data_IF_001286046172
#
_entry.id   IF_001286046172
#
_cell.length_a   1.000
_cell.length_b   1.000
_cell.length_c   1.000
_cell.angle_alpha   90.00
_cell.angle_beta   90.00
_cell.angle_gamma   90.00
#
_symmetry.space_group_name_H-M   'P 1'
#
loop_
_entity.id
_entity.type
_entity.pdbx_description
1 polymer ?
#
# COMPACT_ATOMS: atom_id res chain seq x y z
N UNK A 1 12.72 23.52 -7.78
CA UNK A 1 11.20 23.03 -8.15
C UNK A 1 11.22 21.87 -7.25
N UNK A 2 10.33 21.52 -6.25
CA UNK A 2 10.29 20.01 -5.80
C UNK A 2 9.31 19.56 -6.78
N UNK A 3 9.26 18.53 -7.47
CA UNK A 3 7.83 17.93 -7.88
C UNK A 3 7.58 17.47 -7.01
N UNK A 4 6.22 17.63 -7.02
CA UNK A 4 5.38 17.08 -6.19
C UNK A 4 5.09 15.69 -6.82
N UNK A 5 5.25 14.62 -5.50
CA UNK A 5 5.22 12.84 -5.87
C UNK A 5 3.78 12.92 -6.19
N UNK A 6 3.02 12.36 -7.20
CA UNK A 6 1.88 11.86 -7.23
C UNK A 6 1.27 10.76 -7.00
N UNK A 7 0.08 10.54 -7.27
CA UNK A 7 -0.32 9.09 -7.16
C UNK A 7 0.44 8.18 -8.03
N UNK A 8 -0.04 8.82 -8.94
CA UNK A 8 0.20 8.11 -10.36
C UNK A 8 1.90 7.63 -10.27
N UNK A 9 2.92 8.48 -9.80
CA UNK A 9 4.01 8.46 -9.78
C UNK A 9 4.16 7.12 -8.66
N UNK A 10 3.39 7.47 -7.53
CA UNK A 10 3.54 5.76 -6.69
C UNK A 10 2.79 4.69 -7.75
N UNK A 11 2.40 4.48 -8.29
CA UNK A 11 1.43 3.52 -8.79
C UNK A 11 2.46 2.88 -10.07
N UNK A 12 3.06 3.83 -10.79
CA UNK A 12 4.14 3.72 -11.56
C UNK A 12 5.50 3.04 -11.22
N UNK A 13 5.98 3.69 -9.59
CA UNK A 13 7.03 2.96 -9.63
C UNK A 13 6.95 1.34 -8.90
N UNK A 14 5.12 1.25 -8.69
CA UNK A 14 5.19 -0.55 -8.13
C UNK A 14 4.94 -1.41 -8.87
N UNK A 15 3.78 -0.67 -10.14
CA UNK A 15 3.39 -1.63 -11.06
C UNK A 15 4.11 -1.30 -12.78
N UNK A 16 4.32 -0.60 -13.11
CA UNK A 16 5.11 0.35 -14.24
C UNK A 16 5.84 -1.33 -14.91
N UNK A 17 6.40 -2.13 -14.42
CA UNK A 17 7.74 -3.23 -14.92
C UNK A 17 6.80 -4.71 -14.97
N UNK A 18 5.32 -4.50 -14.28
CA UNK A 18 4.38 -5.86 -14.16
C UNK A 18 3.65 -5.70 -15.56
N UNK A 19 2.91 -3.95 -15.99
CA UNK A 19 2.07 -4.07 -16.92
C UNK A 19 3.05 -4.17 -18.23
N UNK A 20 4.29 -4.03 -18.20
CA UNK A 20 5.01 -4.37 -19.44
C UNK A 20 5.02 -5.49 -20.29
N UNK A 21 4.49 -6.39 -19.57
CA UNK A 21 4.48 -7.94 -19.86
C UNK A 21 3.52 -8.74 -19.68
N UNK A 22 2.43 -8.26 -18.48
CA UNK A 22 1.59 -8.95 -17.79
C UNK A 22 -0.01 -7.91 -18.22
N UNK A 23 -0.62 -8.55 -17.75
CA UNK A 23 -2.26 -8.18 -17.95
C UNK A 23 -2.72 -8.81 -16.58
N UNK A 24 -2.72 -8.02 -15.44
CA UNK A 24 -4.30 -8.06 -14.46
C UNK A 24 -4.56 -7.37 -13.91
N UNK A 25 -5.12 -7.30 -12.35
CA UNK A 25 -6.02 -6.31 -11.44
C UNK A 25 -5.06 -6.07 -10.21
N UNK A 26 -5.11 -4.69 -10.30
CA UNK A 26 -5.02 -4.24 -9.08
C UNK A 26 -6.71 -3.84 -8.24
N UNK A 27 -6.22 -4.70 -7.08
CA UNK A 27 -7.36 -4.85 -5.95
C UNK A 27 -7.45 -3.64 -5.08
N UNK A 28 -8.52 -2.61 -4.74
CA UNK A 28 -8.83 -2.18 -3.96
C UNK A 28 -10.15 -2.02 -3.53
N UNK A 29 -9.53 -2.20 -2.06
CA UNK A 29 -10.72 -1.96 -0.95
C UNK A 29 -11.28 -0.92 0.02
N UNK A 30 -12.58 -0.31 -0.03
CA UNK A 30 -12.62 0.90 0.30
C UNK A 30 -13.67 1.09 1.18
N UNK A 31 -13.73 1.23 2.75
CA UNK A 31 -14.57 1.51 3.34
C UNK A 31 -15.11 3.27 4.21
N UNK A 32 -16.16 3.18 4.24
CA UNK A 32 -16.37 4.20 4.61
C UNK A 32 -16.27 4.53 6.34
N UNK A 33 -15.88 5.38 6.85
CA UNK A 33 -15.96 4.95 8.53
C UNK A 33 -16.83 5.12 9.67
N UNK A 34 -17.01 4.42 10.05
CA UNK A 34 -18.22 4.00 10.49
C UNK A 34 -19.04 2.95 10.15
N UNK A 35 -19.08 2.64 8.74
CA UNK A 35 -19.83 1.83 7.91
C UNK A 35 -19.24 0.30 7.76
N UNK A 36 -19.37 -0.62 8.53
CA UNK A 36 -19.15 -2.23 8.19
C UNK A 36 -18.69 -2.38 6.37
N UNK A 37 -19.91 -1.40 6.10
CA UNK A 37 -19.80 -1.99 4.38
C UNK A 37 -18.51 -1.83 3.41
N UNK A 38 -17.89 -2.56 3.08
CA UNK A 38 -16.78 -2.66 2.07
C UNK A 38 -16.80 -2.98 0.65
N UNK A 39 -16.30 -2.14 -0.08
CA UNK A 39 -16.39 -2.26 -1.40
C UNK A 39 -15.07 -2.25 -2.05
N UNK A 40 -15.41 -3.29 -2.72
CA UNK A 40 -14.36 -3.99 -3.63
C UNK A 40 -14.59 -3.41 -5.23
N UNK A 41 -12.95 -3.35 -5.71
CA UNK A 41 -12.86 -2.78 -7.16
C UNK A 41 -11.48 -3.16 -7.77
N UNK A 42 -11.86 -3.44 -8.94
CA UNK A 42 -10.75 -4.41 -9.70
C UNK A 42 -10.07 -3.34 -10.93
N UNK A 43 -8.64 -2.77 -11.11
CA UNK A 43 -8.21 -2.04 -11.89
C UNK A 43 -7.46 -2.33 -12.56
N UNK A 44 -7.57 -2.42 -13.78
CA UNK A 44 -6.65 -3.11 -15.27
C UNK A 44 -5.48 -2.43 -15.24
N UNK A 45 -5.80 -1.33 -15.19
CA UNK A 45 -4.27 -0.33 -15.34
C UNK A 45 -4.18 0.47 -14.48
N UNK A 46 -2.89 1.17 -14.56
CA UNK A 46 -2.39 2.24 -13.54
C UNK A 46 -2.98 3.79 -13.86
N UNK A 47 -3.54 3.87 -14.85
CA UNK A 47 -4.33 5.15 -15.48
C UNK A 47 -5.64 5.05 -14.97
N UNK A 48 -6.10 4.04 -14.96
CA UNK A 48 -7.18 4.43 -14.23
C UNK A 48 -7.68 4.27 -12.91
N UNK A 49 -6.73 3.81 -12.41
CA UNK A 49 -6.75 3.77 -10.37
C UNK A 49 -6.05 5.27 -10.69
N UNK A 50 -5.33 5.83 -11.01
CA UNK A 50 -4.54 6.84 -10.92
C UNK A 50 -5.35 8.05 -10.84
N UNK A 51 -6.86 7.60 -11.79
CA UNK A 51 -7.53 8.98 -11.83
C UNK A 51 -9.01 8.82 -10.71
N UNK A 52 -8.77 7.86 -10.39
CA UNK A 52 -10.32 7.41 -9.36
C UNK A 52 -10.30 8.06 -8.45
N UNK A 53 -11.34 8.89 -8.17
CA UNK A 53 -11.31 9.81 -6.81
C UNK A 53 -12.24 8.77 -5.85
N UNK A 54 -11.97 8.88 -4.43
CA UNK A 54 -11.92 8.64 -2.97
C UNK A 54 -12.65 9.42 -2.43
N UNK A 55 -13.43 9.63 -1.62
CA UNK A 55 -14.19 10.69 -0.83
C UNK A 55 -13.13 10.80 0.58
N UNK A 56 -12.80 11.76 1.01
CA UNK A 56 -11.76 11.36 2.53
C UNK A 56 -12.71 11.23 3.20
N UNK A 57 -14.12 10.43 3.86
CA UNK A 57 -14.66 9.82 4.30
C UNK A 57 -14.09 8.43 3.95
N UNK A 58 -13.42 7.88 3.37
CA UNK A 58 -13.18 6.68 3.25
C UNK A 58 -11.79 6.44 3.36
N UNK A 59 -11.60 5.13 3.84
CA UNK A 59 -10.38 4.30 4.12
C UNK A 59 -10.12 3.53 2.85
N UNK A 60 -9.27 3.86 2.26
CA UNK A 60 -8.77 3.00 0.82
C UNK A 60 -7.59 2.08 1.19
N UNK A 61 -7.66 0.56 0.92
CA UNK A 61 -6.32 -0.09 0.36
C UNK A 61 -6.52 -0.51 -0.68
N UNK A 62 -5.39 -1.02 -1.09
CA UNK A 62 -4.72 -1.39 -1.98
C UNK A 62 -3.82 -2.56 -2.62
N UNK A 63 -4.46 -3.64 -3.13
CA UNK A 63 -3.03 -4.98 -2.74
C UNK A 63 -1.91 -4.86 -3.68
N UNK A 64 -0.73 -5.10 -3.27
CA UNK A 64 0.21 -4.88 -3.67
C UNK A 64 1.15 -5.93 -4.85
N UNK A 65 -0.15 -7.23 -5.03
CA UNK A 65 0.19 -8.29 -5.28
C UNK A 65 -0.93 -8.12 -6.75
N UNK A 66 -0.53 -7.92 -7.76
CA UNK A 66 -1.68 -8.32 -8.58
C UNK A 66 -2.24 -9.09 -8.92
N UNK A 67 -4.01 -9.78 -9.30
CA UNK A 67 -4.45 -10.74 -9.40
C UNK A 67 -4.61 -11.12 -10.66
N UNK A 68 -4.81 -12.09 -11.46
CA UNK A 68 -4.76 -12.75 -12.75
C UNK A 68 -6.26 -12.60 -12.98
N UNK A 69 -7.32 -12.58 -12.22
CA UNK A 69 -8.85 -12.54 -12.49
C UNK A 69 -9.20 -11.55 -11.95
N UNK A 70 -10.81 -10.70 -11.74
CA UNK A 70 -11.39 -9.73 -10.26
C UNK A 70 -11.68 -10.87 -9.51
N UNK A 71 -10.95 -11.56 -9.01
CA UNK A 71 -10.66 -12.07 -7.35
C UNK A 71 -10.32 -11.75 -6.44
N UNK A 72 -10.23 -11.52 -5.68
CA UNK A 72 -9.60 -10.95 -4.38
C UNK A 72 -8.43 -12.25 -3.85
N UNK A 73 -8.99 -13.62 -3.80
CA UNK A 73 -7.89 -14.66 -3.13
C UNK A 73 -7.37 -15.04 -3.49
N UNK A 74 -6.21 -15.11 -2.51
CA UNK A 74 -4.99 -15.24 -2.97
C UNK A 74 -4.43 -16.27 -3.72
N UNK A 75 -5.21 -17.51 -4.57
CA UNK A 75 -4.98 -18.26 -5.26
C UNK A 75 -4.90 -17.47 -7.10
N UNK A 76 -5.27 -16.21 -6.93
CA UNK A 76 -5.61 -15.41 -8.30
C UNK A 76 -4.34 -14.61 -8.16
N UNK A 77 -3.40 -14.55 -7.18
CA UNK A 77 -2.28 -14.09 -7.32
C UNK A 77 -1.18 -14.90 -7.99
N UNK A 78 -0.50 -14.50 -8.90
CA UNK A 78 0.78 -14.45 -10.09
C UNK A 78 1.95 -14.08 -10.13
N UNK A 79 1.96 -12.78 -9.17
CA UNK A 79 3.15 -11.82 -9.18
C UNK A 79 3.15 -11.23 -8.29
N UNK A 80 4.38 -10.94 -7.32
CA UNK A 80 5.21 -10.05 -6.61
C UNK A 80 5.66 -8.73 -7.10
N UNK A 81 5.00 -7.69 -7.06
CA UNK A 81 6.23 -6.09 -7.45
C UNK A 81 6.69 -6.03 -6.64
N UNK A 82 6.69 -5.85 -5.45
CA UNK A 82 7.54 -5.28 -4.61
C UNK A 82 7.37 -6.51 -3.37
N UNK A 83 8.46 -6.23 -2.39
CA UNK A 83 8.41 -7.01 -0.76
C UNK A 83 8.27 -5.56 0.22
N UNK A 84 7.44 -5.79 0.73
CA UNK A 84 7.45 -4.71 2.57
C UNK A 84 7.51 -5.02 3.05
N UNK A 85 7.38 -4.02 4.21
CA UNK A 85 7.19 -4.22 5.83
C UNK A 85 6.18 -3.27 6.34
N UNK A 86 5.86 -3.65 7.23
CA UNK A 86 5.14 -2.50 7.83
C UNK A 86 5.29 -2.04 9.27
N UNK A 87 5.78 -0.89 9.86
CA UNK A 87 6.14 -0.35 11.05
C UNK A 87 5.34 0.35 11.67
N UNK A 88 4.89 -0.18 13.18
CA UNK A 88 3.98 0.30 14.10
C UNK A 88 4.33 0.99 15.06
N UNK A 89 4.34 2.34 14.77
CA UNK A 89 4.60 3.35 15.95
C UNK A 89 3.67 4.12 16.91
N UNK A 90 3.80 3.98 18.11
CA UNK A 90 2.95 4.16 19.17
C UNK A 90 2.36 2.95 19.82
N UNK A 91 1.25 3.31 20.52
CA UNK A 91 0.48 2.15 21.41
C UNK A 91 -1.01 2.32 20.94
N UNK A 92 -1.16 3.38 20.56
CA UNK A 92 -2.76 3.85 19.92
C UNK A 92 -2.87 2.81 18.75
N UNK A 93 -3.90 2.21 18.78
CA UNK A 93 -4.32 0.97 17.70
C UNK A 93 -4.22 -0.55 17.98
N UNK A 94 -2.79 -0.53 18.74
CA UNK A 94 -2.28 -1.96 19.11
C UNK A 94 -2.66 -2.55 19.65
N UNK A 95 -2.70 -4.16 19.96
CA UNK A 95 -2.70 -4.72 21.15
C UNK A 95 -1.94 -5.26 21.94
N UNK A 96 -0.70 -5.46 21.08
CA UNK A 96 0.41 -6.17 21.01
C UNK A 96 1.27 -5.11 21.45
N UNK A 97 1.39 -4.81 22.74
CA UNK A 97 2.93 -4.06 23.48
C UNK A 97 4.05 -3.83 22.93
N UNK A 98 4.38 -5.00 22.10
CA UNK A 98 5.98 -6.10 21.39
C UNK A 98 6.03 -5.64 20.06
N UNK A 99 4.78 -5.65 19.67
CA UNK A 99 4.56 -5.23 17.81
C UNK A 99 4.67 -3.76 17.26
N UNK A 100 5.09 -3.15 17.97
CA UNK A 100 5.46 -1.65 17.40
C UNK A 100 6.74 -0.40 18.16
N UNK A 101 6.96 0.32 17.44
CA UNK A 101 8.33 1.00 18.27
C UNK A 101 7.47 2.23 18.88
N UNK A 102 8.33 2.50 20.33
CA UNK A 102 7.64 4.16 20.85
C UNK A 102 7.91 5.09 20.08
N UNK A 103 8.77 4.85 19.22
CA UNK A 103 8.53 6.73 18.38
C UNK A 103 9.23 6.39 17.27
N UNK A 104 9.15 7.72 16.65
CA UNK A 104 9.37 7.29 15.11
C UNK A 104 10.91 7.46 15.12
N UNK A 105 11.97 8.28 16.01
CA UNK A 105 13.21 7.80 16.07
C UNK A 105 13.96 6.18 16.33
N UNK A 106 13.17 5.61 17.46
CA UNK A 106 13.71 4.04 16.91
C UNK A 106 13.04 3.00 15.71
N UNK A 107 12.05 3.70 14.98
CA UNK A 107 11.89 3.12 13.63
C UNK A 107 12.63 3.44 12.51
N UNK A 108 12.92 5.07 12.81
CA UNK A 108 13.83 5.57 11.66
C UNK A 108 15.35 4.46 12.12
N UNK A 109 15.78 4.47 13.40
CA UNK A 109 17.04 3.78 13.37
C UNK A 109 16.60 2.03 13.07
N UNK A 110 15.43 1.35 13.03
CA UNK A 110 15.41 -0.04 12.70
C UNK A 110 15.39 -0.06 10.76
N UNK A 111 14.64 0.98 10.40
CA UNK A 111 15.01 1.59 9.00
C UNK A 111 16.31 1.14 8.17
N UNK A 112 17.10 1.99 8.91
CA UNK A 112 18.89 2.16 8.93
C UNK A 112 19.15 1.00 9.13
N UNK A 113 19.11 -0.13 9.73
CA UNK A 113 19.91 -1.25 10.48
C UNK A 113 19.18 -2.27 9.23
N UNK A 114 18.50 -2.28 8.37
CA UNK A 114 17.96 -2.85 7.26
C UNK A 114 18.99 -3.07 6.12
N UNK A 115 19.26 -4.40 5.68
CA UNK A 115 20.24 -4.98 4.93
C UNK A 115 20.54 -4.16 3.30
N UNK A 116 19.14 -3.66 3.29
CA UNK A 116 19.40 -2.80 1.78
C UNK A 116 18.31 -1.67 2.25
N UNK A 117 18.21 -0.44 1.96
CA UNK A 117 17.94 0.73 1.98
C UNK A 117 16.29 0.53 1.22
N UNK A 118 15.07 0.68 2.01
CA UNK A 118 13.66 0.20 1.49
C UNK A 118 13.79 1.72 -0.31
N UNK A 119 13.29 0.93 -1.23
CA UNK A 119 12.95 2.20 -2.26
C UNK A 119 12.03 2.94 -2.02
N UNK A 120 11.10 2.61 -1.11
CA UNK A 120 9.94 3.99 -0.81
C UNK A 120 9.67 3.61 0.25
N UNK A 121 9.30 4.40 0.96
CA UNK A 121 8.94 4.82 2.51
C UNK A 121 7.23 5.75 2.38
N UNK A 122 6.11 5.21 3.34
CA UNK A 122 4.78 5.54 3.25
C UNK A 122 4.54 5.86 4.42
N UNK A 123 4.24 7.06 5.03
CA UNK A 123 4.04 7.70 6.06
C UNK A 123 2.70 7.14 6.34
N UNK A 124 1.87 6.26 7.45
CA UNK A 124 0.87 5.23 7.46
C UNK A 124 -0.20 6.51 8.39
N UNK A 125 0.60 7.33 8.88
CA UNK A 125 -0.15 7.99 9.65
C UNK A 125 0.14 7.34 11.55
N UNK A 126 0.37 6.22 11.65
CA UNK A 126 0.40 5.27 12.53
C UNK A 126 1.73 4.74 12.92
N UNK A 127 2.38 5.04 11.65
CA UNK A 127 4.01 4.24 11.52
C UNK A 127 4.29 3.95 9.83
N UNK A 128 4.69 3.23 9.36
CA UNK A 128 5.85 3.46 7.98
C UNK A 128 5.42 2.09 7.28
N UNK A 129 5.18 2.16 5.83
CA UNK A 129 5.35 1.01 5.03
C UNK A 129 6.61 0.99 4.36
N UNK A 130 7.35 -0.02 4.18
CA UNK A 130 8.74 0.31 4.09
C UNK A 130 8.77 -0.60 2.29
#
# INVERSE_FOLDING_TARGET
MISKFTRKDFLDALFSEYYKDHRGFILVKSFKRGDPKQSTRYFPNIEILAKEHYGEERDVYFGICPRERMKAEKEHIHYIVALWADLDIGQEGHEDKQKFFEGPQEAAKAIRSFPRAPSIIVESGRGAHL
#
